data_IF_265162902404
#
_entry.id   IF_265162902404
#
_cell.length_a   1.000
_cell.length_b   1.000
_cell.length_c   1.000
_cell.angle_alpha   90.00
_cell.angle_beta   90.00
_cell.angle_gamma   90.00
#
_symmetry.space_group_name_H-M   'P 1'
#
loop_
_entity.id
_entity.type
_entity.pdbx_description
1 polymer ?
#
# COMPACT_ATOMS: atom_id res chain seq x y z
N UNK A 1 -35.80 -46.83 16.63
CA UNK A 1 -35.68 -45.15 15.92
C UNK A 1 -34.13 -45.28 16.29
N UNK A 2 -33.15 -45.05 15.71
CA UNK A 2 -32.12 -45.06 15.49
C UNK A 2 -32.07 -43.29 15.35
N UNK A 3 -31.42 -42.69 16.79
CA UNK A 3 -30.65 -41.16 16.30
C UNK A 3 -29.02 -41.50 15.46
N UNK A 4 -29.47 -40.38 14.52
CA UNK A 4 -28.94 -40.17 13.25
C UNK A 4 -28.13 -38.70 14.37
N UNK A 5 -26.65 -39.32 14.44
CA UNK A 5 -26.14 -38.30 15.12
C UNK A 5 -25.26 -37.53 14.16
N UNK A 6 -25.77 -36.43 13.51
CA UNK A 6 -25.53 -35.42 12.65
C UNK A 6 -24.15 -35.11 12.76
N UNK A 7 -23.06 -35.48 13.02
CA UNK A 7 -21.48 -35.35 13.23
C UNK A 7 -20.87 -34.17 11.81
N UNK A 8 -21.38 -32.92 12.03
CA UNK A 8 -20.48 -31.65 11.71
C UNK A 8 -19.29 -32.28 11.48
N UNK A 9 -19.20 -32.27 9.86
CA UNK A 9 -18.00 -32.24 9.29
C UNK A 9 -16.85 -31.37 9.53
N UNK A 10 -16.17 -31.11 10.70
CA UNK A 10 -15.17 -30.01 10.39
C UNK A 10 -14.04 -30.30 9.04
N UNK A 11 -14.40 -29.10 8.30
CA UNK A 11 -13.87 -29.36 6.97
C UNK A 11 -12.44 -28.39 7.02
N UNK A 12 -11.30 -29.70 7.03
CA UNK A 12 -9.90 -29.18 7.56
C UNK A 12 -9.57 -28.25 6.14
N UNK A 13 -9.67 -26.74 6.00
CA UNK A 13 -9.42 -25.79 5.24
C UNK A 13 -7.52 -26.11 5.30
N UNK A 14 -6.52 -26.55 4.10
CA UNK A 14 -5.51 -26.40 4.72
C UNK A 14 -5.16 -24.93 4.22
N UNK A 15 -5.55 -23.88 4.99
CA UNK A 15 -5.33 -22.73 4.77
C UNK A 15 -3.32 -22.51 5.75
N UNK A 16 -2.89 -21.86 4.60
CA UNK A 16 -1.53 -21.75 5.20
C UNK A 16 -1.75 -20.50 6.31
N UNK A 17 -1.30 -20.95 7.24
CA UNK A 17 -1.00 -19.92 8.47
C UNK A 17 0.30 -19.40 8.54
N UNK A 18 0.10 -17.99 8.07
CA UNK A 18 1.21 -17.05 7.99
C UNK A 18 1.04 -16.70 9.61
N UNK A 19 1.77 -17.48 10.50
CA UNK A 19 2.18 -17.27 12.15
C UNK A 19 3.73 -16.33 11.99
N UNK A 20 3.58 -15.00 12.29
CA UNK A 20 4.12 -13.79 12.54
C UNK A 20 4.31 -14.08 13.92
N UNK A 21 5.67 -14.82 14.26
CA UNK A 21 6.34 -14.76 15.34
C UNK A 21 7.87 -14.76 15.37
N UNK A 22 8.43 -14.50 16.65
CA UNK A 22 10.05 -14.50 17.07
C UNK A 22 10.09 -16.23 17.44
N UNK A 23 10.53 -16.77 16.60
CA UNK A 23 10.99 -18.05 16.71
C UNK A 23 12.82 -18.19 16.79
N UNK A 24 13.17 -19.31 18.10
CA UNK A 24 14.50 -19.66 17.82
C UNK A 24 14.47 -20.06 16.54
N UNK A 25 15.68 -19.57 15.83
CA UNK A 25 15.86 -20.12 14.52
C UNK A 25 16.97 -21.78 14.22
N UNK A 26 16.20 -22.91 14.11
CA UNK A 26 17.47 -24.00 13.82
C UNK A 26 17.95 -24.36 13.09
N UNK A 27 17.56 -23.53 12.17
CA UNK A 27 19.14 -23.73 10.83
C UNK A 27 19.24 -22.59 9.62
N UNK A 28 20.26 -22.26 8.73
CA UNK A 28 20.26 -21.36 8.04
C UNK A 28 19.35 -20.56 6.84
N UNK A 29 18.47 -21.51 6.98
CA UNK A 29 17.52 -21.48 5.65
C UNK A 29 16.14 -20.36 6.12
N UNK A 30 16.06 -20.51 7.84
CA UNK A 30 15.01 -19.66 8.61
C UNK A 30 15.71 -18.23 8.78
N UNK A 31 16.62 -18.17 8.80
CA UNK A 31 17.28 -16.75 9.01
C UNK A 31 16.82 -15.89 7.57
N UNK A 32 17.03 -16.74 6.34
CA UNK A 32 17.06 -16.19 5.05
C UNK A 32 15.74 -16.14 4.88
N UNK A 33 14.60 -16.89 5.27
CA UNK A 33 13.62 -16.67 5.03
C UNK A 33 13.15 -15.23 5.56
N UNK A 34 13.22 -15.00 7.12
CA UNK A 34 13.37 -14.35 7.88
C UNK A 34 13.31 -12.82 7.24
N UNK A 35 14.71 -12.71 6.86
CA UNK A 35 15.84 -11.16 6.27
C UNK A 35 14.84 -10.86 4.91
N UNK A 36 13.90 -12.14 4.08
CA UNK A 36 13.84 -12.08 2.79
C UNK A 36 12.13 -11.47 3.08
N UNK A 37 11.59 -12.01 4.23
CA UNK A 37 10.27 -11.29 4.79
C UNK A 37 10.53 -9.36 5.20
N UNK A 38 11.71 -9.54 5.54
CA UNK A 38 11.93 -8.60 6.33
C UNK A 38 12.20 -6.80 5.01
N UNK A 39 12.39 -7.96 4.53
CA UNK A 39 13.20 -6.56 2.89
C UNK A 39 11.94 -6.83 2.19
N UNK A 40 10.91 -7.81 2.09
CA UNK A 40 9.84 -7.32 0.81
C UNK A 40 8.90 -6.39 1.67
N UNK A 41 8.88 -6.58 2.99
CA UNK A 41 7.97 -5.54 4.20
C UNK A 41 8.67 -4.27 3.86
N UNK A 42 9.72 -3.90 3.88
CA UNK A 42 10.33 -2.97 3.79
C UNK A 42 10.21 -2.23 2.32
N UNK A 43 10.53 -2.79 1.47
CA UNK A 43 10.44 -2.52 -0.51
C UNK A 43 8.93 -2.10 -0.41
N UNK A 44 7.99 -2.85 -0.06
CA UNK A 44 6.29 -2.61 0.06
C UNK A 44 6.00 -1.72 0.97
N UNK A 45 6.81 -0.59 1.92
CA UNK A 45 6.18 0.18 2.53
C UNK A 45 7.04 1.00 2.26
N UNK A 46 8.03 1.26 1.72
CA UNK A 46 8.73 2.27 0.90
C UNK A 46 7.96 2.78 -0.64
N UNK A 47 7.28 1.42 -1.38
CA UNK A 47 6.71 1.96 -3.15
C UNK A 47 5.34 2.49 -2.81
N UNK A 48 4.40 3.10 -2.32
CA UNK A 48 3.48 4.17 -2.42
C UNK A 48 4.18 5.11 -1.83
N UNK A 49 5.31 5.66 -1.09
CA UNK A 49 6.14 6.78 -0.82
C UNK A 49 6.81 7.23 -1.98
N UNK A 50 7.38 6.43 -3.10
CA UNK A 50 7.85 5.81 -3.78
C UNK A 50 7.05 6.99 -5.18
N UNK A 51 6.08 6.01 -5.38
CA UNK A 51 5.25 6.01 -6.60
C UNK A 51 4.84 7.74 -6.06
N UNK A 52 4.18 8.22 -5.37
CA UNK A 52 4.07 9.73 -4.89
C UNK A 52 4.84 11.10 -5.06
N UNK A 53 6.24 10.54 -4.41
CA UNK A 53 7.57 11.07 -5.39
C UNK A 53 8.09 11.41 -6.45
N UNK A 54 7.64 10.56 -7.41
CA UNK A 54 8.58 10.25 -8.18
C UNK A 54 7.85 10.41 -9.63
N UNK A 55 6.23 11.09 -9.33
CA UNK A 55 4.81 11.24 -10.35
C UNK A 55 4.74 12.81 -10.06
N UNK A 56 4.06 13.47 -10.90
CA UNK A 56 3.48 15.28 -10.98
C UNK A 56 3.03 14.97 -9.50
N UNK A 57 2.81 14.44 -8.29
CA UNK A 57 1.88 14.86 -6.99
C UNK A 57 2.95 16.48 -6.29
N UNK A 58 4.51 16.13 -6.19
CA UNK A 58 5.06 17.02 -5.79
C UNK A 58 5.02 18.15 -6.28
N UNK A 59 4.64 18.07 -7.61
CA UNK A 59 4.59 19.52 -7.66
C UNK A 59 3.51 20.03 -8.37
N UNK A 60 2.47 19.70 -8.28
CA UNK A 60 0.92 19.88 -7.50
C UNK A 60 0.37 20.44 -6.73
N UNK A 61 0.74 19.35 -5.87
CA UNK A 61 0.85 19.93 -3.68
C UNK A 61 1.52 20.96 -3.29
N UNK A 62 2.61 21.63 -4.30
CA UNK A 62 3.58 22.60 -4.41
C UNK A 62 2.92 23.96 -4.62
N UNK A 63 2.43 23.95 -5.30
CA UNK A 63 1.91 24.78 -6.32
C UNK A 63 0.24 25.23 -5.59
N UNK A 64 -0.20 24.29 -5.76
CA UNK A 64 -1.30 24.51 -4.75
C UNK A 64 -0.95 24.68 -3.08
N UNK A 65 -0.16 24.43 -2.25
CA UNK A 65 0.50 25.54 -1.15
C UNK A 65 0.19 26.80 -1.50
N UNK A 66 1.57 27.21 -2.40
CA UNK A 66 1.75 28.20 -2.68
C UNK A 66 0.60 28.91 -2.51
N UNK A 67 -0.28 28.67 -3.54
CA UNK A 67 -1.82 29.64 -3.80
C UNK A 67 -2.60 29.40 -2.69
N UNK A 68 -2.37 28.68 -1.72
CA UNK A 68 -3.00 28.64 -0.23
C UNK A 68 -2.37 29.91 0.55
N UNK A 69 -1.46 29.95 0.44
CA UNK A 69 -0.47 30.76 1.29
C UNK A 69 -0.49 32.50 0.68
N UNK A 70 -0.45 32.45 -0.69
CA UNK A 70 -1.20 33.53 -1.33
C UNK A 70 -2.53 34.13 -1.11
N UNK A 71 -3.37 33.07 -1.15
CA UNK A 71 -4.20 33.86 -0.54
C UNK A 71 -4.87 34.38 1.25
N UNK A 72 -3.57 34.39 1.78
CA UNK A 72 -3.61 34.85 3.07
C UNK A 72 -4.91 34.31 3.86
N UNK A 73 -5.50 33.05 3.40
CA UNK A 73 -6.25 32.71 4.55
C UNK A 73 -5.74 31.64 5.53
N UNK A 74 -5.85 31.70 6.85
CA UNK A 74 -5.39 31.14 7.96
C UNK A 74 -5.53 29.98 7.87
N UNK A 75 -6.58 29.10 7.54
CA UNK A 75 -6.90 27.18 7.64
C UNK A 75 -7.89 26.99 6.67
N UNK A 76 -7.86 27.88 5.64
CA UNK A 76 -9.01 27.46 4.47
C UNK A 76 -8.43 27.12 3.00
N UNK A 77 -8.07 26.58 2.40
CA UNK A 77 -8.20 24.91 2.53
C UNK A 77 -7.53 24.01 3.38
N UNK A 78 -7.80 22.92 3.74
CA UNK A 78 -7.20 22.00 4.76
C UNK A 78 -6.33 21.25 4.16
N UNK A 79 -5.36 20.64 4.83
CA UNK A 79 -4.23 20.00 3.98
C UNK A 79 -4.50 18.67 3.76
N UNK A 80 -5.38 18.15 4.68
CA UNK A 80 -5.94 16.65 3.74
C UNK A 80 -6.78 16.63 2.64
N UNK A 81 -7.68 17.98 2.03
CA UNK A 81 -8.31 18.67 1.08
C UNK A 81 -7.46 18.77 -0.38
N UNK A 82 -6.09 19.75 0.47
CA UNK A 82 -4.99 19.29 -0.55
C UNK A 82 -4.16 18.39 -1.27
N UNK A 83 -4.19 17.37 -0.23
CA UNK A 83 -3.52 16.55 -0.64
C UNK A 83 -4.79 15.39 -1.77
N UNK A 84 -5.67 15.22 -1.36
CA UNK A 84 -6.93 14.96 -2.04
C UNK A 84 -7.03 15.38 -2.92
N UNK A 85 -7.17 16.63 -3.71
CA UNK A 85 -7.40 17.24 -4.99
C UNK A 85 -6.03 16.84 -5.66
N UNK A 86 -4.88 16.95 -4.93
CA UNK A 86 -2.79 16.94 -5.60
C UNK A 86 -3.01 15.15 -5.92
N UNK A 87 -3.82 13.89 -5.17
CA UNK A 87 -4.09 12.88 -5.82
C UNK A 87 -4.45 12.51 -6.54
N UNK A 88 -5.59 13.49 -7.12
CA UNK A 88 -6.98 13.45 -7.87
C UNK A 88 -6.42 13.66 -9.38
N UNK A 89 -5.77 15.70 -9.07
CA UNK A 89 -5.36 15.44 -10.05
C UNK A 89 -3.59 15.11 -10.50
N UNK A 90 -3.22 14.10 -9.89
CA UNK A 90 -2.07 13.20 -10.40
C UNK A 90 -2.80 11.83 -10.96
N UNK A 91 -3.65 11.43 -10.55
CA UNK A 91 -4.33 10.18 -11.28
C UNK A 91 -4.59 10.75 -13.06
N UNK A 92 -4.91 12.01 -13.21
CA UNK A 92 -5.94 12.45 -14.17
C UNK A 92 -4.05 13.05 -15.32
N UNK A 93 -3.65 13.57 -14.48
CA UNK A 93 -2.31 13.80 -15.57
C UNK A 93 -1.20 12.69 -16.01
N UNK A 94 -1.48 11.56 -14.87
CA UNK A 94 -0.37 10.36 -14.95
C UNK A 94 -1.37 9.14 -16.14
N UNK A 95 -3.01 9.65 -16.28
CA UNK A 95 -3.22 8.22 -17.09
C UNK A 95 -2.50 7.74 -18.37
N UNK A 96 -2.13 8.72 -18.68
CA UNK A 96 -1.33 8.56 -20.26
C UNK A 96 0.11 7.74 -19.78
N UNK A 97 0.98 7.87 -18.87
CA UNK A 97 2.13 7.21 -18.68
C UNK A 97 1.66 6.13 -18.24
N UNK A 98 0.84 5.69 -17.70
CA UNK A 98 -0.02 4.10 -17.34
C UNK A 98 -0.59 2.99 -18.53
N UNK A 99 -0.48 4.00 -19.84
CA UNK A 99 -0.70 3.24 -21.01
C UNK A 99 0.11 3.12 -21.67
N UNK A 100 1.43 3.92 -21.27
CA UNK A 100 2.19 3.42 -22.49
C UNK A 100 3.05 2.31 -21.26
N UNK A 101 3.16 2.33 -19.71
CA UNK A 101 4.24 1.29 -19.82
C UNK A 101 3.15 0.09 -19.32
N UNK A 102 2.31 0.30 -19.66
CA UNK A 102 0.94 -1.18 -20.06
C UNK A 102 1.21 -1.76 -21.62
N UNK A 103 1.24 -0.72 -22.35
CA UNK A 103 1.31 -1.13 -23.75
C UNK A 103 2.88 -1.62 -24.30
N UNK A 104 4.22 -0.98 -24.16
CA UNK A 104 5.60 -1.21 -23.98
C UNK A 104 6.03 -2.72 -23.19
N UNK A 105 5.26 -3.19 -22.22
CA UNK A 105 5.77 -4.01 -21.44
C UNK A 105 4.88 -5.25 -21.84
#
# INVERSE_FOLDING_TARGET
>A
MAAVSVQAQQVDVPLPALEFGITTADGPGDVALTLQIVALLTVLTLAPAIVVMLTSFTRIIVVLSFVRSALALQQMPPNQVLIGLALFLTMFTMAPTWQELYTEG
#
